data_IF_024142748737
#
_entry.id   IF_024142748737
#
_cell.length_a   1.000
_cell.length_b   1.000
_cell.length_c   1.000
_cell.angle_alpha   90.00
_cell.angle_beta   90.00
_cell.angle_gamma   90.00
#
_symmetry.space_group_name_H-M   'P 1'
#
loop_
_entity.id
_entity.type
_entity.pdbx_description
1 polymer ?
#
# COMPACT_ATOMS: atom_id res chain seq x y z
N UNK A 1 -13.22 -19.03 26.95
CA UNK A 1 -12.89 -18.18 25.43
C UNK A 1 -11.90 -17.84 25.04
N UNK A 2 -11.52 -18.49 23.80
CA UNK A 2 -10.18 -18.21 23.08
C UNK A 2 -10.02 -16.28 22.77
N UNK A 3 -9.35 -15.91 23.58
CA UNK A 3 -8.84 -14.29 22.64
C UNK A 3 -8.13 -15.03 21.92
N UNK A 4 -8.28 -15.07 20.67
CA UNK A 4 -7.83 -14.48 19.38
C UNK A 4 -6.98 -13.31 19.14
N UNK A 5 -6.60 -13.02 19.75
CA UNK A 5 -5.24 -11.70 19.20
C UNK A 5 -5.68 -11.31 17.55
N UNK A 6 -6.58 -11.42 16.85
CA UNK A 6 -6.53 -11.25 15.40
C UNK A 6 -5.41 -10.03 15.43
N UNK A 7 -4.14 -10.79 15.33
CA UNK A 7 -2.60 -10.03 14.65
C UNK A 7 -3.08 -9.04 13.13
N UNK A 8 -4.34 -8.38 12.96
CA UNK A 8 -3.96 -8.32 10.95
C UNK A 8 -2.19 -7.85 10.69
N UNK A 9 -1.39 -7.94 11.41
CA UNK A 9 -0.18 -7.65 10.50
C UNK A 9 0.46 -8.74 10.07
N UNK A 10 0.14 -9.77 10.42
CA UNK A 10 -0.01 -11.31 9.87
C UNK A 10 -0.79 -11.57 9.00
N UNK A 11 -2.12 -11.16 8.55
CA UNK A 11 -2.75 -11.74 7.26
C UNK A 11 -1.93 -10.90 6.18
N UNK A 12 -1.92 -11.61 5.36
CA UNK A 12 -1.49 -11.80 3.78
C UNK A 12 -2.72 -11.23 3.03
N UNK A 13 -2.66 -10.05 2.44
CA UNK A 13 -3.50 -9.15 1.93
C UNK A 13 -3.81 -9.88 0.24
N UNK A 14 -5.49 -9.84 0.29
CA UNK A 14 -5.94 -10.78 -0.67
C UNK A 14 -4.82 -10.66 -2.25
N UNK A 15 -4.81 -11.43 -2.99
CA UNK A 15 -4.07 -11.26 -4.46
C UNK A 15 -4.92 -10.32 -5.26
N UNK A 16 -5.93 -10.58 -4.79
CA UNK A 16 -6.93 -9.36 -5.64
C UNK A 16 -6.31 -7.67 -5.97
N UNK A 17 -5.35 -7.81 -4.89
CA UNK A 17 -5.11 -6.00 -4.52
C UNK A 17 -4.15 -6.13 -5.72
N UNK A 18 -3.41 -7.14 -5.78
CA UNK A 18 -2.31 -6.84 -7.20
C UNK A 18 -3.06 -6.43 -8.61
N UNK A 19 -1.99 -5.27 -8.70
CA UNK A 19 -2.60 -4.44 -10.25
C UNK A 19 -3.73 -3.28 -9.75
N UNK A 20 -4.28 -3.48 -8.34
CA UNK A 20 -4.87 -2.22 -8.06
C UNK A 20 -3.74 -1.37 -7.65
N UNK A 21 -4.53 0.07 -7.53
CA UNK A 21 -3.86 1.27 -6.98
C UNK A 21 -4.20 1.19 -5.38
N UNK A 22 -2.75 1.61 -4.87
CA UNK A 22 -2.71 1.58 -3.04
C UNK A 22 -2.48 3.38 -3.27
N UNK A 23 -3.60 3.96 -2.16
CA UNK A 23 -3.49 5.61 -2.05
C UNK A 23 -3.20 4.75 -0.25
N UNK A 24 -1.83 5.81 -0.11
CA UNK A 24 -1.48 6.08 1.14
C UNK A 24 -2.13 7.15 2.03
N UNK A 25 -1.32 6.83 3.61
CA UNK A 25 -1.84 8.18 4.38
C UNK A 25 -0.79 9.32 3.70
N UNK A 26 0.26 8.77 3.42
CA UNK A 26 1.37 9.73 3.49
C UNK A 26 0.82 10.82 2.26
N UNK A 27 0.92 12.25 2.50
CA UNK A 27 0.71 13.48 1.64
C UNK A 27 2.02 13.40 1.08
N UNK A 28 1.73 13.92 -0.43
CA UNK A 28 3.21 14.27 -1.39
C UNK A 28 3.40 16.09 -0.21
N UNK A 29 4.57 16.27 -1.09
CA UNK A 29 4.55 18.31 -0.52
C UNK A 29 3.20 19.12 -1.39
N UNK A 30 2.44 18.15 -2.08
CA UNK A 30 1.85 19.26 -2.45
C UNK A 30 -0.09 19.28 -1.87
N UNK A 31 0.38 18.20 -0.79
CA UNK A 31 -0.74 17.69 0.54
C UNK A 31 -1.59 16.93 -0.35
N UNK A 32 -1.65 15.99 -1.85
CA UNK A 32 -2.39 15.20 -1.96
C UNK A 32 -1.94 14.08 -1.53
N UNK A 33 -2.74 12.84 -1.30
CA UNK A 33 -2.42 11.37 -0.90
C UNK A 33 -1.86 10.82 -2.46
N UNK A 34 -0.54 10.12 -1.91
CA UNK A 34 0.18 8.77 -2.72
C UNK A 34 -1.08 8.60 -3.31
N UNK A 35 -0.98 7.85 -4.29
CA UNK A 35 -1.31 7.14 -5.27
C UNK A 35 -0.47 6.27 -5.99
N UNK A 36 0.09 5.08 -5.82
CA UNK A 36 0.83 3.74 -6.19
C UNK A 36 0.23 2.66 -6.82
N UNK A 37 0.79 2.00 -7.90
CA UNK A 37 -0.01 0.95 -8.62
C UNK A 37 0.58 -0.48 -7.55
N UNK A 38 -0.20 -1.09 -6.76
CA UNK A 38 0.31 -2.30 -6.52
C UNK A 38 1.12 -3.40 -7.16
N UNK A 39 2.45 -3.76 -7.03
CA UNK A 39 3.04 -4.88 -7.66
C UNK A 39 2.90 -6.13 -7.26
N UNK A 40 3.23 -6.24 -5.52
CA UNK A 40 3.32 -7.42 -4.89
C UNK A 40 2.57 -7.32 -3.54
N UNK A 41 2.28 -8.36 -2.94
CA UNK A 41 1.95 -8.54 -1.58
C UNK A 41 2.62 -9.63 -0.58
N UNK A 42 3.08 -9.21 0.94
CA UNK A 42 3.91 -10.19 1.85
C UNK A 42 2.55 -9.93 2.76
N UNK A 43 2.60 -11.22 4.05
CA UNK A 43 1.77 -10.53 5.41
C UNK A 43 3.04 -9.08 5.71
N UNK A 44 1.46 -8.49 5.91
CA UNK A 44 1.67 -6.45 6.63
C UNK A 44 2.34 -6.03 5.55
N UNK A 45 2.43 -6.12 4.55
CA UNK A 45 2.70 -4.99 3.61
C UNK A 45 2.32 -5.17 1.73
N UNK A 46 2.51 -3.81 1.21
CA UNK A 46 2.09 -4.25 0.05
C UNK A 46 3.29 -3.60 -0.86
N UNK A 47 3.82 -4.05 -1.86
CA UNK A 47 5.09 -3.72 -2.95
C UNK A 47 3.93 -2.64 -4.05
N UNK A 48 4.99 -1.12 -3.81
CA UNK A 48 3.89 -0.36 -4.21
C UNK A 48 4.92 0.21 -5.00
N UNK A 49 4.59 0.53 -6.76
CA UNK A 49 5.25 1.45 -7.04
C UNK A 49 4.44 2.95 -7.21
N UNK A 50 5.47 3.73 -6.88
CA UNK A 50 4.68 5.29 -6.62
C UNK A 50 4.77 6.50 -8.21
N UNK A 51 3.96 7.28 -8.14
CA UNK A 51 3.88 7.89 -9.23
C UNK A 51 5.28 8.70 -9.28
N UNK A 52 5.76 9.35 -10.84
CA UNK A 52 6.72 9.47 -10.97
C UNK A 52 6.95 11.12 -10.76
N UNK A 53 7.71 11.44 -9.52
CA UNK A 53 7.61 13.31 -9.78
C UNK A 53 8.24 13.44 -10.90
N UNK A 54 8.44 14.54 -11.50
CA UNK A 54 8.75 15.46 -12.39
C UNK A 54 10.42 15.00 -12.28
N UNK A 55 11.00 14.49 -13.20
CA UNK A 55 12.76 14.34 -13.09
C UNK A 55 13.68 13.39 -12.08
N UNK A 56 12.44 12.34 -11.06
CA UNK A 56 13.18 11.33 -10.71
C UNK A 56 12.22 9.68 -11.02
N UNK A 57 13.24 9.03 -10.85
CA UNK A 57 12.25 7.36 -11.18
C UNK A 57 11.44 7.28 -10.41
N UNK A 58 10.75 6.21 -10.84
CA UNK A 58 9.58 5.68 -9.86
C UNK A 58 10.40 4.70 -9.14
N UNK A 59 9.53 5.25 -8.26
CA UNK A 59 9.78 4.54 -6.35
C UNK A 59 8.85 3.47 -6.12
N UNK A 60 9.84 2.80 -5.76
CA UNK A 60 8.82 0.96 -6.05
C UNK A 60 9.41 0.47 -4.30
N UNK A 61 8.84 0.88 -3.42
CA UNK A 61 9.25 0.22 -2.27
C UNK A 61 8.03 -0.63 -1.62
N UNK A 62 8.09 -1.36 -0.33
CA UNK A 62 7.48 -2.44 0.51
C UNK A 62 6.73 -1.09 1.57
N UNK A 63 5.02 -0.88 1.45
CA UNK A 63 4.65 -0.17 2.39
C UNK A 63 3.87 -1.06 2.93
N UNK A 64 3.73 -0.77 4.48
CA UNK A 64 2.93 -1.14 5.68
C UNK A 64 1.47 -1.22 4.92
N UNK A 65 0.70 -2.31 5.22
CA UNK A 65 -0.78 -2.50 4.78
C UNK A 65 -1.88 -1.72 5.60
N UNK A 66 -1.19 -0.78 6.80
CA UNK A 66 -1.76 -0.14 7.51
C UNK A 66 -1.70 1.27 7.46
N UNK A 67 -0.67 1.45 6.61
CA UNK A 67 -0.25 2.94 6.03
C UNK A 67 -1.28 3.58 5.19
N UNK A 68 -1.95 3.14 4.39
CA UNK A 68 -2.87 3.22 3.37
C UNK A 68 -3.82 2.07 3.28
N UNK A 69 -4.60 2.51 2.22
CA UNK A 69 -6.25 1.79 1.42
C UNK A 69 -6.04 1.61 0.06
N UNK A 70 -6.96 0.43 -0.44
CA UNK A 70 -7.16 -0.13 -1.52
C UNK A 70 -8.05 1.24 -2.02
N UNK A 71 -7.44 2.30 -3.00
CA UNK A 71 -8.02 3.06 -4.11
C UNK A 71 -9.55 2.66 -4.26
N UNK A 72 -10.57 3.32 -4.30
CA UNK A 72 -11.78 3.32 -4.77
C UNK A 72 -11.89 3.20 -6.43
N UNK A 73 -11.82 2.57 -7.66
CA UNK A 73 -12.30 2.73 -8.49
C UNK A 73 -13.84 2.99 -9.41
#
# INVERSE_FOLDING_TARGET
MRNFTHDRYTEQPPSTWIGRHWLSTTRDGSGEYLRGLILDLRPGAVYVQWPRSPGEPAAKQWTPSDRGTLARE
#
